data_IF_933161931291
#
_entry.id   IF_933161931291
#
_cell.length_a   1.000
_cell.length_b   1.000
_cell.length_c   1.000
_cell.angle_alpha   90.00
_cell.angle_beta   90.00
_cell.angle_gamma   90.00
#
_symmetry.space_group_name_H-M   'P 1'
#
loop_
_entity.id
_entity.type
_entity.pdbx_description
1 polymer ?
#
# COMPACT_ATOMS: atom_id res chain seq x y z
N UNK A 1 15.19 -7.44 26.40
CA UNK A 1 14.16 -6.69 25.31
C UNK A 1 12.69 -6.60 25.52
N UNK A 2 12.03 -6.11 26.16
CA UNK A 2 10.74 -6.18 26.60
C UNK A 2 9.94 -5.63 25.47
N UNK A 3 9.43 -6.13 24.56
CA UNK A 3 9.15 -5.66 22.96
C UNK A 3 7.65 -5.53 24.23
N UNK A 4 7.10 -4.21 24.25
CA UNK A 4 6.13 -3.47 24.68
C UNK A 4 4.89 -3.60 23.94
N UNK A 5 3.90 -3.51 24.67
CA UNK A 5 2.62 -3.53 23.29
C UNK A 5 3.00 -2.82 22.42
N UNK A 6 3.01 -2.82 21.07
CA UNK A 6 2.78 -2.40 20.03
C UNK A 6 1.68 -2.08 19.06
N UNK A 7 0.60 -2.08 19.89
CA UNK A 7 -0.37 -1.22 19.09
C UNK A 7 -0.08 -0.28 18.57
N UNK A 8 0.11 -0.18 17.20
CA UNK A 8 -0.07 0.82 16.39
C UNK A 8 -1.86 2.02 16.44
N UNK A 9 -1.42 2.88 16.44
CA UNK A 9 -3.21 3.94 16.70
C UNK A 9 -3.02 4.42 15.15
N UNK A 10 -2.54 3.51 14.13
CA UNK A 10 -2.73 4.03 12.82
C UNK A 10 -4.09 2.99 12.20
N UNK A 11 -5.18 3.80 12.07
CA UNK A 11 -6.70 3.24 11.00
C UNK A 11 -6.25 3.72 9.68
N UNK A 12 -6.11 2.61 9.01
CA UNK A 12 -6.41 3.00 7.61
C UNK A 12 -7.27 2.13 6.72
N UNK A 13 -7.93 2.47 5.66
CA UNK A 13 -8.96 1.83 4.57
C UNK A 13 -8.12 1.96 3.44
N UNK A 14 -8.49 0.42 2.90
CA UNK A 14 -7.90 -0.03 1.62
C UNK A 14 -9.35 -0.30 0.68
N UNK A 15 -8.92 0.67 -0.71
CA UNK A 15 -10.00 1.16 -1.36
C UNK A 15 -9.96 0.64 -2.80
N UNK A 16 -10.66 -1.14 -3.19
CA UNK A 16 -10.18 -1.03 -4.40
C UNK A 16 -10.74 -2.56 -4.62
N UNK A 17 -9.19 -2.90 -4.81
CA UNK A 17 -8.71 -4.15 -5.74
C UNK A 17 -8.79 -5.45 -4.74
N UNK A 18 -9.04 -5.96 -5.70
CA UNK A 18 -9.11 -7.77 -5.11
C UNK A 18 -9.06 -8.73 -6.27
N UNK A 19 -8.18 -9.74 -6.24
CA UNK A 19 -8.02 -10.00 -6.86
C UNK A 19 -7.42 -11.93 -6.42
N UNK A 20 -7.83 -13.43 -7.47
CA UNK A 20 -6.84 -14.49 -7.33
C UNK A 20 -5.50 -14.79 -7.68
N UNK A 21 -4.48 -14.79 -7.10
CA UNK A 21 -3.26 -14.98 -7.30
C UNK A 21 -3.10 -16.53 -8.27
N UNK A 22 -3.27 -16.78 -9.28
CA UNK A 22 -3.22 -18.46 -9.17
C UNK A 22 -1.47 -18.71 -9.57
N UNK A 23 -0.56 -18.93 -8.74
CA UNK A 23 0.55 -19.67 -8.69
C UNK A 23 0.51 -20.80 -9.68
N UNK A 24 0.76 -20.91 -10.83
CA UNK A 24 1.25 -21.84 -11.64
C UNK A 24 2.31 -22.82 -11.33
N UNK A 25 3.48 -22.28 -10.84
CA UNK A 25 4.60 -23.17 -10.36
C UNK A 25 4.18 -23.82 -9.17
N UNK A 26 3.56 -23.50 -8.38
CA UNK A 26 3.08 -24.44 -6.77
C UNK A 26 1.64 -25.06 -7.35
N UNK A 27 0.74 -25.05 -7.90
CA UNK A 27 -0.35 -25.29 -8.55
C UNK A 27 -1.28 -24.39 -7.19
N UNK A 28 -1.22 -23.45 -6.97
CA UNK A 28 -1.77 -23.20 -5.42
C UNK A 28 -2.86 -21.63 -6.12
N UNK A 29 -3.58 -21.20 -5.37
CA UNK A 29 -4.43 -19.84 -5.60
C UNK A 29 -4.22 -19.40 -4.10
N UNK A 30 -3.89 -18.18 -4.30
CA UNK A 30 -3.81 -16.90 -3.00
C UNK A 30 -4.71 -15.99 -3.09
N UNK A 31 -5.40 -15.42 -2.10
CA UNK A 31 -5.77 -14.13 -2.23
C UNK A 31 -4.73 -13.11 -2.32
N UNK A 32 -5.08 -12.02 -3.14
CA UNK A 32 -4.19 -11.09 -3.67
C UNK A 32 -5.28 -9.60 -4.00
N UNK A 33 -4.24 -9.10 -4.41
CA UNK A 33 -4.54 -7.56 -4.75
C UNK A 33 -4.04 -6.56 -4.00
N UNK A 34 -3.83 -5.51 -4.26
CA UNK A 34 -2.66 -4.49 -3.37
C UNK A 34 -3.46 -3.73 -2.83
N UNK A 35 -4.75 -3.71 -2.31
CA UNK A 35 -5.78 -3.23 -1.45
C UNK A 35 -5.51 -4.24 -0.44
N UNK A 36 -6.29 -5.53 -0.89
CA UNK A 36 -6.23 -6.83 -0.11
C UNK A 36 -5.02 -6.78 0.61
N UNK A 37 -3.81 -7.03 0.17
CA UNK A 37 -2.07 -6.89 0.73
C UNK A 37 -2.29 -6.30 1.74
N UNK A 38 -2.54 -5.20 1.18
CA UNK A 38 -1.95 -3.81 2.14
C UNK A 38 -2.69 -4.11 3.74
N UNK A 39 -4.59 -4.44 3.89
CA UNK A 39 -5.33 -4.16 4.62
C UNK A 39 -4.37 -5.13 5.60
N UNK A 40 -4.55 -6.31 4.78
CA UNK A 40 -3.63 -7.55 5.80
C UNK A 40 -2.37 -7.47 6.15
N UNK A 41 -1.46 -7.25 5.83
CA UNK A 41 0.04 -6.54 6.29
C UNK A 41 -0.19 -5.39 6.88
N UNK A 42 -1.66 -4.27 7.28
CA UNK A 42 -1.53 -3.44 8.11
C UNK A 42 -2.06 -4.06 9.58
N UNK A 43 -2.80 -5.22 9.68
CA UNK A 43 -3.82 -6.05 10.71
C UNK A 43 -2.61 -6.73 11.12
N UNK A 44 -1.60 -7.46 10.30
CA UNK A 44 -0.51 -8.09 11.13
C UNK A 44 0.69 -7.43 11.40
N UNK A 45 0.82 -6.31 11.64
CA UNK A 45 1.31 -5.27 12.48
C UNK A 45 0.58 -4.52 13.65
N UNK A 46 0.01 -4.50 13.63
CA UNK A 46 -1.32 -4.17 14.73
C UNK A 46 -2.38 -2.95 14.30
N UNK A 47 -2.54 -2.16 12.97
CA UNK A 47 -3.00 -1.51 12.89
C UNK A 47 -4.42 -1.86 13.31
N UNK A 48 -5.52 -0.48 13.09
CA UNK A 48 -6.87 -0.85 12.82
C UNK A 48 -7.01 -1.07 11.03
N UNK A 49 -7.61 -1.75 10.35
CA UNK A 49 -7.68 -1.81 8.79
C UNK A 49 -9.01 -2.38 8.56
N UNK A 50 -9.54 -1.11 7.87
CA UNK A 50 -10.81 -1.91 6.71
C UNK A 50 -10.39 -2.13 5.22
N UNK A 51 -10.97 -3.18 4.60
CA UNK A 51 -11.51 -3.16 3.66
C UNK A 51 -12.41 -2.63 2.85
N UNK A 52 -12.87 -1.55 1.93
CA UNK A 52 -14.03 -1.81 0.89
C UNK A 52 -13.56 -1.90 -0.28
N UNK A 53 -14.12 -2.77 -0.99
CA UNK A 53 -14.09 -3.40 -2.29
C UNK A 53 -15.43 -3.59 -2.60
N UNK A 54 -15.29 -4.22 -4.25
CA UNK A 54 -16.83 -5.06 -5.09
C UNK A 54 -16.06 -6.37 -4.97
N UNK A 55 -16.89 -7.12 -4.13
CA UNK A 55 -16.56 -8.53 -4.18
C UNK A 55 -17.29 -9.28 -4.72
N UNK A 56 -17.14 -10.18 -5.66
CA UNK A 56 -17.81 -11.08 -6.81
C UNK A 56 -18.53 -11.72 -6.08
N UNK A 57 -19.88 -12.08 -6.47
CA UNK A 57 -20.89 -13.32 -5.53
C UNK A 57 -20.09 -14.61 -6.22
N UNK A 58 -19.27 -14.54 -6.19
CA UNK A 58 -18.08 -15.94 -7.04
C UNK A 58 -18.06 -17.02 -5.55
N UNK A 59 -17.19 -18.16 -6.31
CA UNK A 59 -16.34 -18.93 -5.09
C UNK A 59 -14.95 -18.22 -4.21
N UNK A 60 -14.58 -17.70 -5.50
CA UNK A 60 -12.90 -16.41 -4.98
C UNK A 60 -13.78 -15.75 -4.29
N UNK A 61 -14.63 -14.54 -4.61
CA UNK A 61 -14.89 -13.56 -3.70
C UNK A 61 -15.55 -14.35 -2.42
N UNK A 62 -15.97 -15.19 -2.24
CA UNK A 62 -16.52 -15.82 -1.04
C UNK A 62 -15.51 -16.29 -0.35
N UNK A 63 -14.22 -16.47 -0.67
CA UNK A 63 -12.72 -17.12 -0.46
C UNK A 63 -12.01 -15.92 0.05
N UNK A 64 -11.78 -14.91 -0.67
CA UNK A 64 -11.45 -13.53 -0.27
C UNK A 64 -12.29 -13.07 0.86
N UNK A 65 -13.50 -12.60 0.90
CA UNK A 65 -14.21 -12.18 1.92
C UNK A 65 -13.79 -13.33 3.29
N UNK A 66 -13.76 -14.51 3.33
CA UNK A 66 -13.36 -14.99 4.51
C UNK A 66 -12.30 -14.95 4.98
N UNK A 67 -11.58 -14.98 4.39
CA UNK A 67 -9.91 -14.56 4.57
C UNK A 67 -9.48 -12.91 5.26
N UNK A 68 -9.89 -12.13 4.97
CA UNK A 68 -10.15 -10.70 5.42
C UNK A 68 -11.20 -10.98 6.67
N UNK A 69 -11.96 -11.62 6.78
CA UNK A 69 -12.90 -11.50 7.98
C UNK A 69 -11.87 -12.21 8.69
N UNK A 70 -11.58 -13.26 8.86
CA UNK A 70 -10.49 -14.55 9.41
C UNK A 70 -9.44 -13.75 10.22
N UNK A 71 -8.67 -12.48 9.66
CA UNK A 71 -7.41 -11.81 9.79
C UNK A 71 -8.53 -10.39 10.29
N UNK A 72 -9.30 -10.55 10.66
CA UNK A 72 -10.06 -9.34 11.43
C UNK A 72 -10.19 -8.13 10.91
N UNK A 73 -10.31 -8.19 9.51
CA UNK A 73 -10.31 -6.80 8.85
C UNK A 73 -11.83 -6.28 8.43
N UNK A 74 -11.80 -5.17 8.85
CA UNK A 74 -13.65 -4.53 8.95
C UNK A 74 -13.89 -4.69 7.42
N UNK A 75 -14.27 -5.11 7.22
CA UNK A 75 -14.93 -5.67 5.44
C UNK A 75 -16.92 -4.91 5.52
N UNK A 76 -17.44 -4.52 6.55
CA UNK A 76 -18.61 -3.62 6.77
C UNK A 76 -19.06 -3.14 5.41
N UNK A 77 -18.55 -2.66 4.63
CA UNK A 77 -18.55 -1.78 3.82
C UNK A 77 -18.25 -2.09 2.18
N UNK A 78 -18.08 -3.30 2.53
CA UNK A 78 -17.88 -4.30 1.24
C UNK A 78 -19.28 -4.39 0.20
N UNK A 79 -19.13 -3.93 -0.95
CA UNK A 79 -20.25 -4.93 -1.64
C UNK A 79 -20.43 -5.89 -2.39
N UNK A 80 -21.01 -6.87 -2.01
CA UNK A 80 -21.19 -7.76 -2.65
C UNK A 80 -22.11 -7.85 -4.17
N UNK A 81 -21.54 -8.08 -4.92
CA UNK A 81 -22.28 -8.13 -6.19
C UNK A 81 -22.02 -9.27 -7.00
N UNK A 82 -23.06 -9.60 -8.40
CA UNK A 82 -23.02 -10.76 -9.20
C UNK A 82 -21.77 -10.26 -10.19
N UNK A 83 -20.80 -11.23 -10.24
CA UNK A 83 -19.81 -10.95 -11.24
C UNK A 83 -19.13 -12.22 -11.10
N UNK A 84 -17.58 -11.93 -11.91
CA UNK A 84 -16.39 -12.84 -12.03
C UNK A 84 -15.11 -12.15 -10.88
N UNK A 85 -14.93 -12.98 -9.97
CA UNK A 85 -13.80 -12.25 -9.46
C UNK A 85 -12.33 -12.19 -9.66
N UNK A 86 -11.73 -11.15 -10.28
CA UNK A 86 -10.22 -10.91 -10.93
C UNK A 86 -9.61 -12.09 -10.39
N UNK A 87 -8.45 -12.51 -11.69
CA UNK A 87 -7.57 -13.31 -11.91
C UNK A 87 -5.90 -12.58 -12.06
N UNK A 88 -4.78 -13.07 -11.23
CA UNK A 88 -3.58 -12.57 -11.73
C UNK A 88 -2.70 -14.10 -11.87
N UNK A 89 -2.37 -14.55 -13.10
CA UNK A 89 -1.40 -15.36 -13.58
C UNK A 89 0.06 -15.42 -12.83
N UNK A 90 0.63 -16.10 -12.27
CA UNK A 90 1.82 -16.12 -11.87
C UNK A 90 2.71 -17.10 -12.26
N UNK A 91 3.99 -17.31 -12.70
CA UNK A 91 5.21 -17.96 -12.07
C UNK A 91 5.92 -17.51 -11.69
N UNK A 92 7.04 -18.75 -10.32
CA UNK A 92 8.34 -18.65 -9.80
C UNK A 92 9.09 -18.61 -10.47
N UNK A 93 10.40 -18.05 -10.95
CA UNK A 93 11.68 -18.26 -11.44
C UNK A 93 12.58 -17.34 -10.31
N UNK A 94 13.37 -18.39 -9.69
CA UNK A 94 14.12 -18.45 -8.25
C UNK A 94 13.64 -17.70 -7.60
N UNK A 95 12.58 -17.70 -7.50
CA UNK A 95 11.25 -16.92 -5.96
C UNK A 95 10.80 -15.45 -6.56
N UNK A 96 11.32 -14.76 -7.62
CA UNK A 96 10.89 -13.81 -8.45
C UNK A 96 9.51 -14.31 -9.14
N UNK A 97 8.72 -13.22 -8.57
CA UNK A 97 7.25 -13.43 -9.68
C UNK A 97 7.29 -12.78 -11.01
N UNK A 98 6.98 -13.65 -11.67
CA UNK A 98 6.86 -12.90 -13.36
C UNK A 98 5.04 -13.69 -13.31
N UNK A 99 4.42 -11.99 -13.89
CA UNK A 99 2.81 -12.56 -14.60
C UNK A 99 3.06 -12.78 -15.41
N UNK A 100 1.72 -13.59 -15.89
CA UNK A 100 1.97 -14.29 -17.04
C UNK A 100 0.61 -14.18 -18.22
N UNK A 101 -0.20 -13.45 -17.01
CA UNK A 101 -1.48 -13.81 -17.50
C UNK A 101 -1.76 -11.76 -17.47
N UNK A 102 -2.49 -11.19 -18.27
CA UNK A 102 -2.72 -10.06 -17.52
C UNK A 102 -3.71 -10.09 -16.38
N UNK A 103 -3.48 -9.16 -15.81
CA UNK A 103 -4.00 -8.87 -14.34
C UNK A 103 -5.93 -8.77 -14.87
N UNK A 104 -6.01 -9.64 -15.04
CA UNK A 104 -7.61 -9.60 -14.79
C UNK A 104 -8.58 -9.37 -13.98
N UNK A 105 -9.13 -8.07 -13.55
CA UNK A 105 -9.68 -6.95 -12.14
C UNK A 105 -11.09 -7.60 -12.37
N UNK A 106 -11.67 -8.17 -12.97
CA UNK A 106 -12.87 -8.78 -13.30
C UNK A 106 -13.86 -7.64 -12.49
N UNK A 107 -14.86 -8.05 -11.39
CA UNK A 107 -15.90 -7.14 -11.20
C UNK A 107 -15.14 -5.90 -10.95
N UNK A 108 -14.27 -5.68 -10.38
CA UNK A 108 -13.92 -4.25 -9.79
C UNK A 108 -13.16 -3.38 -11.37
N UNK A 109 -13.35 -3.92 -12.28
CA UNK A 109 -12.85 -3.24 -13.54
C UNK A 109 -14.04 -3.11 -14.21
N UNK A 110 -15.22 -4.42 -14.13
CA UNK A 110 -16.55 -4.16 -15.08
C UNK A 110 -17.29 -2.62 -14.41
N UNK A 111 -17.42 -3.01 -12.94
CA UNK A 111 -18.12 -1.86 -12.34
C UNK A 111 -17.05 -1.51 -10.81
N UNK A 112 -16.36 -0.32 -11.51
CA UNK A 112 -15.79 0.27 -10.13
C UNK A 112 -16.22 0.62 -8.71
N UNK A 113 -16.02 0.39 -7.67
CA UNK A 113 -16.35 1.42 -6.52
C UNK A 113 -16.54 2.93 -6.86
N UNK A 114 -17.98 3.29 -6.13
CA UNK A 114 -18.54 4.67 -6.31
C UNK A 114 -18.33 4.81 -4.85
N UNK A 115 -17.37 6.34 -4.62
CA UNK A 115 -17.62 6.88 -3.65
C UNK A 115 -18.67 7.96 -3.38
N UNK A 116 -19.93 7.11 -2.63
CA UNK A 116 -20.56 8.21 -2.20
C UNK A 116 -20.73 8.63 -0.75
N UNK A 117 -21.27 9.63 -0.68
CA UNK A 117 -21.39 10.19 0.34
C UNK A 117 -21.10 9.49 1.95
N UNK A 118 -22.06 8.51 2.19
CA UNK A 118 -22.26 7.37 3.37
C UNK A 118 -20.95 6.77 3.15
N UNK A 119 -20.18 5.69 2.43
CA UNK A 119 -18.69 5.60 2.45
C UNK A 119 -17.88 6.99 2.70
N UNK A 120 -17.60 8.14 2.01
CA UNK A 120 -17.02 9.45 2.49
C UNK A 120 -17.10 9.51 3.92
N UNK A 121 -18.06 9.30 4.63
CA UNK A 121 -18.32 9.42 5.71
C UNK A 121 -17.87 8.22 6.68
N UNK A 122 -18.08 7.04 6.34
CA UNK A 122 -17.21 6.32 6.75
C UNK A 122 -15.53 6.42 6.75
N UNK A 123 -15.34 6.23 5.69
CA UNK A 123 -13.58 6.77 5.96
C UNK A 123 -12.45 7.95 6.37
N UNK A 124 -14.12 8.63 6.66
CA UNK A 124 -13.18 9.93 7.36
C UNK A 124 -12.77 9.72 9.14
N UNK A 125 -12.81 8.23 9.44
CA UNK A 125 -12.59 7.82 10.81
C UNK A 125 -11.51 7.40 10.70
N UNK A 126 -10.84 7.25 9.47
CA UNK A 126 -9.52 7.01 9.28
C UNK A 126 -8.17 7.39 8.79
N UNK A 127 -7.05 7.42 9.49
CA UNK A 127 -6.03 8.35 9.26
C UNK A 127 -5.39 8.45 7.81
N UNK A 128 -5.48 7.36 6.57
CA UNK A 128 -5.34 7.23 5.94
C UNK A 128 -6.38 6.23 4.58
N UNK A 129 -6.41 6.85 3.60
CA UNK A 129 -7.07 5.80 2.72
C UNK A 129 -5.56 5.27 1.71
N UNK A 130 -5.63 4.30 1.13
CA UNK A 130 -5.37 3.60 0.22
C UNK A 130 -5.39 2.92 -0.70
N UNK A 131 -5.09 3.10 -2.04
CA UNK A 131 -5.80 2.55 -3.23
C UNK A 131 -4.57 2.47 -4.64
N UNK A 132 -5.09 1.78 -5.63
CA UNK A 132 -4.39 1.28 -6.24
C UNK A 132 -4.69 1.25 -7.69
N UNK A 133 -3.55 1.74 -8.60
CA UNK A 133 -3.90 1.42 -10.00
C UNK A 133 -4.87 0.45 -10.60
N UNK A 134 -4.96 -0.66 -10.08
CA UNK A 134 -6.04 -1.72 -10.47
C UNK A 134 -7.62 -1.73 -9.88
N UNK A 135 -7.89 -0.63 -8.57
CA UNK A 135 -9.17 -0.32 -8.01
C UNK A 135 -10.13 0.63 -9.02
N UNK A 136 -9.55 1.25 -10.39
CA UNK A 136 -10.23 1.67 -11.35
C UNK A 136 -11.25 2.90 -10.72
N UNK A 137 -10.30 3.84 -9.56
CA UNK A 137 -11.24 4.34 -8.95
C UNK A 137 -10.25 5.67 -9.16
N UNK A 138 -9.57 6.44 -10.07
CA UNK A 138 -9.25 7.66 -10.06
C UNK A 138 -9.81 8.82 -10.17
N UNK A 139 -10.82 8.78 -10.82
CA UNK A 139 -12.05 9.68 -10.69
C UNK A 139 -13.04 10.14 -9.14
N UNK A 140 -12.49 9.13 -8.64
CA UNK A 140 -13.00 9.04 -7.11
C UNK A 140 -12.03 9.90 -5.97
N UNK A 141 -10.42 9.53 -6.08
CA UNK A 141 -9.98 10.52 -5.55
C UNK A 141 -9.77 11.54 -4.99
N UNK A 142 -10.36 12.70 -6.10
CA UNK A 142 -10.45 13.99 -5.60
C UNK A 142 -11.03 14.20 -4.38
N UNK A 143 -12.27 13.28 -4.48
CA UNK A 143 -13.53 13.59 -3.08
C UNK A 143 -13.00 13.05 -1.79
N UNK A 144 -12.21 11.95 -1.84
CA UNK A 144 -11.40 11.69 -1.04
C UNK A 144 -10.37 12.88 0.18
N UNK A 145 -9.58 13.27 -0.94
CA UNK A 145 -8.99 14.50 -0.75
C UNK A 145 -9.49 15.49 -0.67
N UNK A 146 -10.12 15.87 -1.29
CA UNK A 146 -11.43 17.15 -0.55
C UNK A 146 -11.94 17.06 0.59
N UNK A 147 -12.52 15.67 1.41
CA UNK A 147 -12.85 15.52 2.69
C UNK A 147 -11.56 15.56 3.88
N UNK A 148 -9.99 16.08 3.14
CA UNK A 148 -9.09 16.53 4.22
C UNK A 148 -8.50 14.74 4.69
N UNK A 149 -8.92 13.69 3.98
CA UNK A 149 -8.28 12.39 4.22
C UNK A 149 -7.08 12.66 3.41
N UNK A 150 -5.65 12.02 4.02
CA UNK A 150 -4.51 11.26 2.75
C UNK A 150 -5.03 10.37 2.45
N UNK A 151 -4.53 10.42 1.13
CA UNK A 151 -4.40 9.29 0.04
C UNK A 151 -3.06 8.81 -0.54
N UNK A 152 -2.92 7.70 -0.32
CA UNK A 152 -1.87 6.78 -0.92
C UNK A 152 -1.86 6.39 -1.97
N UNK A 153 -1.69 6.65 -3.02
CA UNK A 153 -1.86 5.86 -4.37
C UNK A 153 -0.72 4.99 -4.69
N UNK A 154 -1.35 3.53 -5.07
CA UNK A 154 0.08 2.66 -5.51
C UNK A 154 -0.36 2.21 -7.41
N UNK A 155 0.91 3.08 -7.60
CA UNK A 155 0.69 2.77 -9.41
C UNK A 155 1.23 1.42 -9.63
N UNK A 156 2.41 0.97 -8.89
CA UNK A 156 2.84 -0.56 -9.14
C UNK A 156 3.39 -0.38 -10.25
N UNK A 157 3.56 -1.21 -11.32
CA UNK A 157 4.46 -0.94 -12.40
C UNK A 157 3.89 -0.23 -13.81
N UNK A 158 2.19 0.26 -13.83
CA UNK A 158 2.07 0.73 -14.26
C UNK A 158 1.91 2.09 -14.45
N UNK A 159 2.73 2.61 -14.09
CA UNK A 159 2.87 4.24 -14.61
C UNK A 159 3.50 4.93 -15.53
N UNK A 160 3.14 5.73 -16.08
CA UNK A 160 3.52 7.14 -17.08
C UNK A 160 3.43 7.80 -16.76
N UNK A 161 4.74 8.86 -17.12
CA UNK A 161 4.47 10.36 -16.56
C UNK A 161 3.10 11.09 -16.87
N UNK A 162 2.20 10.77 -17.94
CA UNK A 162 1.21 11.20 -18.16
C UNK A 162 0.16 10.94 -17.09
N UNK A 163 -0.12 9.74 -16.48
CA UNK A 163 -0.66 8.61 -15.57
C UNK A 163 -0.07 9.66 -13.98
N UNK A 164 1.05 9.83 -13.89
CA UNK A 164 1.69 10.26 -12.77
C UNK A 164 1.29 11.76 -12.61
N UNK A 165 1.19 12.72 -13.56
CA UNK A 165 0.32 14.16 -14.07
C UNK A 165 -1.19 14.23 -13.45
N UNK A 166 -1.83 13.47 -14.12
CA UNK A 166 -3.17 13.20 -14.23
C UNK A 166 -3.79 12.78 -12.49
N UNK A 167 -2.99 11.81 -11.75
CA UNK A 167 -3.33 11.14 -10.59
C UNK A 167 -2.59 12.10 -9.02
N UNK A 168 -1.78 12.19 -9.16
CA UNK A 168 -1.03 13.21 -8.00
C UNK A 168 -1.73 14.32 -7.72
N UNK A 169 -2.13 14.80 -8.17
CA UNK A 169 -2.75 16.13 -8.03
C UNK A 169 -4.28 15.77 -7.00
N UNK A 170 -4.82 14.55 -6.94
CA UNK A 170 -5.71 14.39 -6.59
C UNK A 170 -5.66 13.33 -5.49
N UNK A 171 -4.14 13.03 -4.85
CA UNK A 171 -3.58 12.03 -3.99
C UNK A 171 -2.70 13.19 -2.75
N UNK A 172 -2.10 12.57 -2.06
CA UNK A 172 -1.10 13.10 -1.26
C UNK A 172 0.16 12.58 -1.10
N UNK A 173 0.48 11.13 -1.14
CA UNK A 173 1.46 10.43 -1.52
C UNK A 173 1.41 9.34 -2.48
N UNK A 174 2.50 9.60 -3.01
CA UNK A 174 2.35 8.62 -4.87
C UNK A 174 3.32 7.54 -4.38
N UNK A 175 3.35 6.50 -4.64
CA UNK A 175 4.09 5.38 -4.68
C UNK A 175 4.23 4.57 -5.83
N UNK A 176 5.12 3.89 -6.40
CA UNK A 176 5.48 3.06 -7.54
C UNK A 176 7.01 2.32 -7.49
N UNK A 177 6.64 0.76 -8.70
CA UNK A 177 7.74 0.12 -8.71
C UNK A 177 8.81 0.58 -9.44
N UNK A 178 10.32 0.81 -9.55
CA UNK A 178 10.79 1.30 -10.37
C UNK A 178 11.66 0.48 -10.77
N UNK A 179 11.75 -1.07 -10.62
CA UNK A 179 12.71 -2.08 -10.75
C UNK A 179 13.73 -1.96 -12.02
N UNK A 180 13.21 -1.30 -13.12
CA UNK A 180 13.36 -1.24 -14.46
C UNK A 180 13.97 0.05 -15.01
N UNK A 181 14.55 0.71 -14.13
CA UNK A 181 14.48 2.49 -14.54
C UNK A 181 16.08 2.71 -13.32
N UNK A 182 17.09 3.14 -14.19
CA UNK A 182 17.96 3.67 -13.25
C UNK A 182 17.54 4.57 -11.99
N UNK A 183 18.06 4.61 -11.09
CA UNK A 183 18.21 5.65 -10.11
C UNK A 183 18.13 7.41 -10.55
N UNK A 184 18.53 7.45 -11.29
CA UNK A 184 18.74 9.07 -11.85
C UNK A 184 17.18 9.92 -12.38
N UNK A 185 16.82 8.81 -13.24
CA UNK A 185 15.41 8.63 -14.21
C UNK A 185 14.36 8.90 -12.71
N UNK A 186 14.91 8.01 -11.71
CA UNK A 186 13.73 7.49 -10.85
C UNK A 186 13.43 9.07 -10.12
N UNK A 187 14.51 9.59 -9.72
CA UNK A 187 14.51 10.74 -8.79
C UNK A 187 14.04 11.71 -9.81
N UNK A 188 13.67 11.95 -10.79
CA UNK A 188 12.90 13.21 -11.56
C UNK A 188 11.94 12.77 -11.46
N UNK A 189 11.08 11.60 -11.72
CA UNK A 189 9.68 11.40 -11.41
C UNK A 189 9.45 11.40 -9.98
N UNK A 190 9.93 11.03 -8.63
CA UNK A 190 9.71 11.28 -7.81
C UNK A 190 9.85 13.02 -7.50
N UNK A 191 10.43 14.20 -7.55
CA UNK A 191 10.52 15.17 -7.99
C UNK A 191 9.16 15.58 -8.80
N UNK A 192 8.92 15.29 -9.61
CA UNK A 192 7.70 15.57 -10.41
C UNK A 192 6.78 15.29 -9.89
N UNK A 193 6.43 13.91 -8.94
CA UNK A 193 5.07 13.75 -8.08
C UNK A 193 5.18 15.06 -7.07
N UNK A 194 6.30 15.53 -6.45
CA UNK A 194 5.89 15.91 -5.03
C UNK A 194 5.87 17.69 -5.46
N UNK A 195 7.02 18.11 -6.36
CA UNK A 195 7.58 19.32 -6.72
C UNK A 195 6.52 20.34 -7.96
N UNK A 196 5.77 19.09 -8.64
CA UNK A 196 4.67 19.18 -9.79
C UNK A 196 3.54 19.08 -9.66
N UNK A 197 3.50 17.84 -9.52
CA UNK A 197 2.25 17.57 -9.25
C UNK A 197 1.38 17.16 -7.88
N UNK A 198 2.23 17.81 -6.65
CA UNK A 198 1.58 18.12 -5.69
C UNK A 198 1.36 17.55 -4.55
N UNK A 199 2.11 16.01 -4.67
CA UNK A 199 2.10 14.87 -3.65
C UNK A 199 2.84 15.78 -2.32
N UNK A 200 2.84 15.49 -1.39
CA UNK A 200 4.18 16.09 -0.35
C UNK A 200 4.97 14.62 -0.54
N UNK A 201 4.93 13.23 -0.34
CA UNK A 201 5.86 12.50 -0.25
C UNK A 201 5.82 11.69 -1.58
N UNK A 202 6.64 10.94 -2.38
CA UNK A 202 6.92 10.43 -3.46
C UNK A 202 7.95 8.84 -3.05
N UNK A 203 7.36 8.03 -3.33
CA UNK A 203 8.19 6.47 -3.47
C UNK A 203 8.32 5.54 -4.11
N UNK A 204 9.58 5.20 -4.78
CA UNK A 204 9.65 4.17 -5.66
C UNK A 204 10.35 2.91 -4.67
N UNK A 205 9.89 1.92 -5.17
CA UNK A 205 11.01 0.96 -5.05
C UNK A 205 11.46 -0.04 -5.98
N UNK A 206 12.96 -0.28 -6.14
CA UNK A 206 13.63 -0.90 -6.73
C UNK A 206 14.17 -2.36 -6.68
N UNK A 207 13.39 -3.10 -6.42
CA UNK A 207 13.18 -4.49 -6.45
C UNK A 207 14.44 -4.85 -5.27
N UNK A 208 15.75 -5.72 -5.44
CA UNK A 208 16.86 -6.08 -5.02
C UNK A 208 17.45 -4.83 -4.12
N UNK A 209 17.80 -3.50 -5.32
CA UNK A 209 18.44 -2.31 -4.96
C UNK A 209 18.03 -1.79 -3.58
N UNK A 210 16.45 -1.61 -3.08
CA UNK A 210 15.93 -1.56 -2.15
C UNK A 210 14.81 -0.39 -2.52
N UNK A 211 14.85 0.80 -1.94
CA UNK A 211 13.82 2.01 -2.02
C UNK A 211 14.49 3.35 -1.80
N UNK A 212 13.48 4.32 -2.57
CA UNK A 212 13.34 5.50 -2.85
C UNK A 212 12.79 6.43 -2.20
N UNK A 213 12.93 7.65 -0.94
CA UNK A 213 11.77 8.40 -0.95
C UNK A 213 12.37 9.85 -0.79
N UNK A 214 11.41 10.86 -1.82
CA UNK A 214 11.41 12.00 -1.77
C UNK A 214 9.98 13.07 -1.28
N UNK A 215 11.02 14.17 -0.50
CA UNK A 215 9.81 15.06 0.52
C UNK A 215 9.46 16.53 0.13
N UNK A 216 10.06 16.74 -0.99
CA UNK A 216 10.04 17.75 -1.49
C UNK A 216 11.71 18.54 -0.88
N UNK A 217 12.34 18.01 -0.24
CA UNK A 217 13.65 18.45 0.66
C UNK A 217 14.40 17.67 0.06
N UNK A 218 14.58 16.34 0.53
CA UNK A 218 16.14 15.61 0.33
C UNK A 218 15.19 14.33 -0.53
N UNK A 219 16.54 13.37 -0.86
CA UNK A 219 15.98 11.78 -1.27
C UNK A 219 16.55 10.99 0.00
N UNK A 220 16.04 10.17 0.26
CA UNK A 220 16.07 9.12 1.25
C UNK A 220 16.74 7.68 0.49
N UNK A 221 17.60 7.22 0.87
CA UNK A 221 17.93 6.05 0.00
C UNK A 221 18.27 4.87 0.85
N UNK A 222 17.60 3.97 0.82
CA UNK A 222 17.99 2.17 1.66
C UNK A 222 18.38 1.29 0.99
N UNK A 223 18.46 0.22 1.17
CA UNK A 223 18.92 -1.02 0.58
C UNK A 223 18.23 -1.87 1.27
N UNK A 224 17.84 -2.95 0.62
CA UNK A 224 16.73 -4.14 1.42
C UNK A 224 17.83 -4.82 2.49
N UNK A 225 17.13 -5.36 3.52
CA UNK A 225 17.77 -6.30 4.47
C UNK A 225 18.09 -7.88 3.57
N UNK A 226 19.67 -7.97 3.52
CA UNK A 226 20.01 -9.44 2.92
C UNK A 226 20.12 -10.03 4.32
N UNK A 227 19.00 -10.61 5.37
CA UNK A 227 19.67 -11.75 6.08
C UNK A 227 19.90 -13.28 5.21
N UNK A 228 20.73 -14.33 6.30
CA UNK A 228 20.28 -15.31 5.39
C UNK A 228 19.14 -16.33 5.62
N UNK A 229 19.35 -17.03 4.64
CA UNK A 229 17.80 -17.54 4.30
C UNK A 229 17.44 -17.24 2.54
N UNK A 230 17.12 -17.91 1.74
CA UNK A 230 16.79 -17.20 0.52
C UNK A 230 15.24 -16.66 0.16
N UNK A 231 15.39 -16.02 -0.90
CA UNK A 231 13.49 -15.84 -1.36
C UNK A 231 13.06 -16.74 -1.73
N UNK A 232 11.80 -16.76 -0.97
CA UNK A 232 10.61 -18.06 -1.40
C UNK A 232 9.99 -17.06 -2.32
N UNK A 233 9.47 -15.92 -2.38
CA UNK A 233 8.30 -15.43 -3.03
C UNK A 233 8.15 -14.13 -3.00
N UNK A 234 8.13 -13.05 -4.16
CA UNK A 234 8.24 -12.07 -4.11
C UNK A 234 7.04 -11.57 -4.27
N UNK A 235 5.79 -11.82 -4.25
CA UNK A 235 4.55 -11.42 -4.24
C UNK A 235 3.98 -10.94 -2.96
N UNK A 236 3.46 -9.67 -3.33
CA UNK A 236 3.29 -8.61 -1.94
C UNK A 236 4.63 -7.76 -1.19
N UNK A 237 5.44 -8.02 -1.80
CA UNK A 237 6.70 -7.28 -1.27
C UNK A 237 6.60 -6.16 -0.85
N UNK A 238 6.06 -5.51 -2.08
CA UNK A 238 6.22 -3.58 -2.32
C UNK A 238 4.60 -3.30 -1.22
N UNK A 239 3.83 -4.04 -1.21
CA UNK A 239 2.63 -3.83 -0.44
C UNK A 239 2.99 -4.04 0.79
N UNK A 240 3.54 -4.65 1.24
CA UNK A 240 4.38 -4.93 2.65
C UNK A 240 5.28 -3.73 3.04
N UNK A 241 6.23 -3.82 2.04
CA UNK A 241 7.36 -2.75 2.26
C UNK A 241 6.26 -0.78 2.56
N UNK A 242 5.13 -1.14 1.52
CA UNK A 242 4.52 0.39 1.41
C UNK A 242 4.28 0.59 2.75
N UNK A 243 2.93 -0.82 3.05
CA UNK A 243 2.27 -0.85 4.53
C UNK A 243 3.43 -0.91 5.85
N UNK A 244 4.63 -1.08 6.12
CA UNK A 244 5.58 -0.55 6.84
C UNK A 244 5.81 0.67 7.04
N UNK A 245 6.62 1.05 5.64
CA UNK A 245 6.55 2.19 5.82
C UNK A 245 5.60 3.48 6.07
N UNK A 246 4.24 3.56 6.02
CA UNK A 246 3.74 4.67 5.75
C UNK A 246 3.00 4.01 7.47
N UNK A 247 2.89 2.84 7.95
CA UNK A 247 2.26 2.89 9.20
C UNK A 247 3.30 3.52 10.12
N UNK A 248 4.42 3.63 10.10
CA UNK A 248 5.50 3.86 11.02
C UNK A 248 5.57 5.59 10.68
N UNK A 249 5.30 5.82 9.64
CA UNK A 249 5.48 6.92 9.30
C UNK A 249 3.99 8.54 9.79
N UNK A 250 2.77 7.41 9.66
CA UNK A 250 1.96 8.28 10.17
C UNK A 250 1.74 8.40 11.76
N UNK A 251 2.20 7.07 12.46
CA UNK A 251 2.00 6.95 13.68
C UNK A 251 2.80 8.25 14.26
N UNK A 252 4.14 8.02 14.15
CA UNK A 252 5.15 8.92 14.61
C UNK A 252 4.35 10.44 14.17
N UNK A 253 4.30 10.76 13.03
CA UNK A 253 3.83 12.23 12.42
C UNK A 253 2.28 12.57 13.47
N UNK A 254 1.70 11.23 13.67
CA UNK A 254 0.36 12.23 14.72
C UNK A 254 1.07 11.83 15.91
N UNK A 255 2.41 11.62 16.53
CA UNK A 255 2.38 11.40 17.84
C UNK A 255 3.42 13.31 17.96
N UNK A 256 3.88 13.25 16.64
CA UNK A 256 4.59 15.27 16.77
C UNK A 256 3.48 15.96 16.82
N UNK A 257 2.44 15.80 15.73
CA UNK A 257 1.53 16.68 16.14
C UNK A 257 0.80 16.93 17.24
N UNK A 258 0.69 15.80 17.90
CA UNK A 258 -0.06 15.66 19.82
C UNK A 258 0.99 16.68 20.52
N UNK A 259 1.77 16.18 20.45
CA UNK A 259 3.16 16.63 21.24
C UNK A 259 2.86 18.71 21.02
N UNK A 260 3.10 18.82 19.86
CA UNK A 260 2.95 20.20 19.30
C UNK A 260 1.63 20.66 19.55
N UNK A 261 0.69 20.27 19.74
CA UNK A 261 -0.42 20.90 20.27
C UNK A 261 -0.51 21.02 21.50
N UNK A 262 0.19 20.27 22.40
CA UNK A 262 0.38 20.24 23.86
C UNK A 262 1.17 21.28 24.45
N UNK A 263 1.95 21.53 23.77
CA UNK A 263 3.01 22.24 24.19
C UNK A 263 2.95 23.41 24.11
N UNK A 264 3.61 24.95 24.83
CA UNK A 264 3.54 25.82 24.90
C UNK A 264 3.89 26.44 23.05
N UNK A 265 3.54 27.71 22.90
CA UNK A 265 3.15 28.00 21.68
C UNK A 265 5.26 28.49 21.41
N UNK A 266 5.61 28.02 20.42
CA UNK A 266 6.73 27.97 19.55
C UNK A 266 7.92 26.48 20.31
N UNK A 267 7.37 25.78 20.97
CA UNK A 267 7.88 25.01 21.51
C UNK A 267 9.06 24.09 20.56
N UNK A 268 8.74 23.88 19.03
CA UNK A 268 9.00 23.37 17.93
C UNK A 268 9.38 24.42 17.02
N UNK A 269 10.96 24.44 16.42
CA UNK A 269 10.81 25.33 15.11
C UNK A 269 10.89 24.64 14.21
N UNK A 270 10.41 25.58 13.08
CA UNK A 270 10.64 24.81 11.64
C UNK A 270 11.40 23.50 11.46
N UNK A 271 12.76 23.92 11.60
CA UNK A 271 13.94 23.13 11.51
C UNK A 271 13.53 22.00 12.69
N UNK A 272 12.95 22.07 14.00
CA UNK A 272 12.92 20.83 15.07
C UNK A 272 12.17 19.82 13.94
N UNK A 273 10.75 20.52 13.35
CA UNK A 273 10.01 19.69 12.98
C UNK A 273 10.18 18.80 11.16
N UNK A 274 10.82 19.34 10.42
CA UNK A 274 11.47 18.76 9.49
C UNK A 274 12.77 17.92 9.83
N UNK A 275 13.67 18.13 10.73
CA UNK A 275 14.77 17.32 11.22
C UNK A 275 13.69 16.02 12.10
N UNK A 276 12.94 16.13 12.78
CA UNK A 276 12.57 14.95 12.85
C UNK A 276 11.35 14.31 12.25
N UNK A 277 11.08 14.57 11.13
CA UNK A 277 10.11 14.41 10.01
C UNK A 277 11.31 13.18 9.15
N UNK A 278 12.78 14.02 8.76
CA UNK A 278 13.89 12.97 8.25
C UNK A 278 14.48 11.74 9.21
N UNK A 279 13.85 11.73 10.49
CA UNK A 279 14.17 10.79 11.57
C UNK A 279 13.14 10.08 10.98
N UNK A 280 11.81 10.24 11.15
CA UNK A 280 11.00 9.41 11.11
C UNK A 280 10.71 8.72 9.45
N UNK A 281 11.16 9.34 8.37
CA UNK A 281 11.25 9.02 7.31
C UNK A 281 12.59 7.62 6.96
N UNK A 282 14.03 7.56 7.41
CA UNK A 282 14.79 7.03 7.55
C UNK A 282 14.54 5.65 8.86
N UNK A 283 13.13 5.94 9.79
CA UNK A 283 12.96 4.54 10.16
C UNK A 283 11.80 3.82 9.83
N UNK A 284 11.14 4.38 9.27
CA UNK A 284 9.81 3.98 8.28
C UNK A 284 10.26 3.31 7.24
N UNK A 285 11.51 3.45 6.40
CA UNK A 285 12.12 2.59 5.91
C UNK A 285 12.58 1.47 6.04
N UNK A 286 13.14 1.68 7.35
CA UNK A 286 13.75 0.14 8.20
C UNK A 286 12.60 -0.81 8.33
N UNK A 287 11.06 -0.40 8.94
CA UNK A 287 10.43 -1.11 8.94
C UNK A 287 9.85 -1.62 7.64
N UNK A 288 9.44 -0.55 6.76
CA UNK A 288 9.42 -1.07 5.52
C UNK A 288 10.35 -2.64 4.52
N UNK A 289 11.72 -2.39 4.82
CA UNK A 289 12.42 -3.22 5.05
C UNK A 289 12.16 -4.62 5.54
N UNK A 290 11.93 -4.70 6.87
CA UNK A 290 11.60 -5.74 7.64
C UNK A 290 10.52 -6.57 6.87
N UNK A 291 9.34 -5.63 6.84
CA UNK A 291 8.07 -6.62 6.61
C UNK A 291 8.05 -7.03 4.70
N UNK A 292 9.00 -6.23 4.09
CA UNK A 292 9.54 -6.70 2.39
C UNK A 292 10.15 -7.94 2.78
N UNK A 293 11.30 -7.85 3.72
CA UNK A 293 12.14 -8.97 3.92
C UNK A 293 11.36 -10.28 4.75
N UNK A 294 10.12 -9.93 5.46
CA UNK A 294 9.64 -11.23 5.75
C UNK A 294 8.44 -11.75 5.28
N UNK A 295 7.87 -11.05 4.36
CA UNK A 295 7.19 -11.07 3.01
C UNK A 295 7.58 -11.97 2.31
N UNK A 296 8.81 -11.65 1.81
CA UNK A 296 9.82 -12.79 1.03
C UNK A 296 10.02 -14.61 1.57
N UNK A 297 10.07 -14.21 2.69
CA UNK A 297 9.44 -15.90 3.32
C UNK A 297 8.61 -16.51 3.47
N UNK A 298 7.13 -15.90 2.78
CA UNK A 298 5.77 -16.69 2.80
C UNK A 298 5.99 -16.63 1.63
N UNK A 299 4.86 -17.57 1.33
CA UNK A 299 4.24 -18.19 -0.17
C UNK A 299 2.91 -16.98 -0.58
N UNK A 300 3.22 -16.81 -1.55
CA UNK A 300 2.11 -16.02 -1.96
C UNK A 300 2.17 -14.50 -1.37
N UNK A 301 1.39 -13.46 -1.04
CA UNK A 301 1.96 -12.23 -0.45
C UNK A 301 1.73 -12.57 0.93
N UNK A 302 0.52 -13.20 1.76
CA UNK A 302 0.28 -13.71 3.00
C UNK A 302 -0.37 -15.34 3.48
N UNK A 303 0.42 -16.08 2.18
CA UNK A 303 -0.11 -17.18 2.69
C UNK A 303 -1.63 -17.84 2.12
N UNK A 304 -2.48 -18.48 2.69
CA UNK A 304 -4.04 -18.71 2.83
C UNK A 304 -4.05 -19.42 1.45
N UNK A 305 -2.98 -20.06 1.18
CA UNK A 305 -3.31 -20.21 -0.33
C UNK A 305 -4.55 -22.08 -0.45
N UNK A 306 -5.10 -22.26 -1.47
CA UNK A 306 -6.00 -22.88 -1.91
C UNK A 306 -5.45 -23.74 -3.08
N UNK A 307 -4.94 -25.05 -2.86
CA UNK A 307 -4.62 -25.89 -4.36
C UNK A 307 -6.18 -25.75 -5.31
N UNK A 308 -5.06 -26.04 -6.79
CA UNK A 308 -5.92 -25.86 -7.94
C UNK A 308 -7.11 -27.21 -7.67
#
# INVERSE_FOLDING_TARGET
IVIGDWSSDVCSSDLGDNVIDCNYTRRVRYPGGNCVNFAVFGKQIGNETAYVGKIANDQWGRMLLKVLQEEGIDCSKCIIEDGETGICGIHLQDGDRVIVDENDAGLVKANPLVITEDLLNYIKKFDLVHSSCYSYIEEELIKIKNAGIPVLYDFSDEWTDDKLQSICKNINIAFFSGKDLDEECLKDYLVKCVDSYGCYLAITTIGGRGAIVYNGRKFYRKLPYNFAGGVIDTTGAGDSWITGFISSYIDNMKKMEILKKNSPDNFLSQSDVEDFEDHVIEQSMCLGNLLARRNCLVEGSFGKGSPF
#
